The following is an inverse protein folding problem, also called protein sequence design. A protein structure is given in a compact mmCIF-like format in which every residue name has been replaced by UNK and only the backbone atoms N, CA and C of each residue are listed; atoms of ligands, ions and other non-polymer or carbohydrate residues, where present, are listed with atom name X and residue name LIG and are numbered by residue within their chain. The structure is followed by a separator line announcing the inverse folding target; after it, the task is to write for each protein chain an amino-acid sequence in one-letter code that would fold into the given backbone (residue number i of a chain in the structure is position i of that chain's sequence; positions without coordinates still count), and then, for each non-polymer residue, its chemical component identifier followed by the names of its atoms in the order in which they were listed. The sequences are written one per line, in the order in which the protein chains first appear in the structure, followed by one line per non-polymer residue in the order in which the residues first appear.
data_IF_508629019856
#
_entry.id   IF_508629019856
#
_cell.length_a   1.000
_cell.length_b   1.000
_cell.length_c   1.000
_cell.angle_alpha   90.00
_cell.angle_beta   90.00
_cell.angle_gamma   90.00
#
_symmetry.space_group_name_H-M   'P 1'
#
loop_
_entity.id
_entity.type
_entity.pdbx_description
1 polymer ?
#
# COMPACT_ATOMS: atom_id res chain seq x y z
N UNK A 1 16.87 -8.33 -1.49
CA UNK A 1 15.11 -7.26 -1.23
C UNK A 1 15.37 -6.25 -0.30
N UNK A 2 15.47 -5.58 -0.14
CA UNK A 2 15.76 -4.53 1.29
C UNK A 2 14.01 -4.52 1.62
N UNK A 3 13.68 -3.79 3.04
CA UNK A 3 12.41 -3.95 3.85
C UNK A 3 11.76 -2.60 3.22
N UNK A 4 11.45 -2.59 2.16
CA UNK A 4 10.58 -1.74 1.49
C UNK A 4 9.09 -2.55 0.80
N UNK A 5 7.83 -1.93 1.76
CA UNK A 5 6.67 -2.34 1.13
C UNK A 5 5.93 -0.96 0.96
N UNK A 6 5.58 -0.14 -0.16
CA UNK A 6 5.32 1.48 -0.31
C UNK A 6 4.84 1.48 -1.41
N UNK A 7 4.88 2.68 -1.78
CA UNK A 7 4.46 3.67 -2.87
C UNK A 7 5.66 3.16 -3.93
N UNK A 8 4.73 4.26 -5.15
CA UNK A 8 5.68 4.20 -6.29
C UNK A 8 7.25 4.98 -6.23
N UNK A 9 8.15 4.58 -5.56
CA UNK A 9 9.57 4.68 -5.58
C UNK A 9 10.08 5.81 -6.60
N UNK A 10 9.48 5.65 -7.88
CA UNK A 10 9.88 6.01 -9.19
C UNK A 10 9.25 7.50 -8.85
N UNK A 11 8.10 7.61 -8.68
CA UNK A 11 7.79 8.92 -8.28
C UNK A 11 8.37 9.45 -7.05
N UNK A 12 9.08 10.79 -7.84
CA UNK A 12 10.28 11.05 -6.67
C UNK A 12 9.32 12.29 -5.89
N UNK A 13 8.16 13.09 -6.46
CA UNK A 13 7.48 13.91 -5.46
C UNK A 13 6.78 12.89 -4.28
N UNK A 14 6.16 12.22 -5.10
CA UNK A 14 5.34 11.10 -3.91
C UNK A 14 6.15 10.72 -2.68
N UNK A 15 7.42 10.20 -3.35
CA UNK A 15 8.27 9.64 -2.13
C UNK A 15 9.52 9.96 -1.41
N UNK A 16 9.20 12.02 -1.28
CA UNK A 16 9.72 12.81 -1.07
C UNK A 16 9.05 13.61 0.08
N UNK A 17 7.63 13.00 0.25
CA UNK A 17 6.47 13.80 0.23
C UNK A 17 6.00 12.17 1.30
N UNK A 18 5.94 11.26 1.23
CA UNK A 18 5.46 10.31 1.80
C UNK A 18 6.88 10.02 2.82
N UNK A 19 6.47 10.19 4.01
CA UNK A 19 7.67 10.27 4.81
C UNK A 19 8.51 8.63 4.92
N UNK A 20 7.14 7.94 4.52
CA UNK A 20 8.32 6.06 4.29
C UNK A 20 8.97 5.71 3.29
N UNK A 21 8.65 6.86 2.33
CA UNK A 21 9.47 5.77 1.10
C UNK A 21 10.75 7.29 0.87
N UNK A 22 10.51 8.28 1.53
CA UNK A 22 11.82 9.19 1.46
C UNK A 22 13.38 7.94 2.26
N UNK A 23 13.22 7.77 3.29
CA UNK A 23 13.86 7.10 3.73
C UNK A 23 14.15 5.71 3.39
N UNK A 24 13.40 5.04 2.42
CA UNK A 24 14.03 3.80 1.63
C UNK A 24 15.12 4.64 0.40
N UNK A 25 14.92 5.51 -0.22
CA UNK A 25 15.01 5.98 -1.67
C UNK A 25 16.55 6.23 -0.83
N UNK A 26 16.76 6.46 0.53
CA UNK A 26 18.84 7.15 1.19
C UNK A 26 19.06 5.92 1.10
N UNK A 27 18.47 4.39 1.05
CA UNK A 27 19.31 3.62 0.86
C UNK A 27 18.98 2.86 -0.05
N UNK A 28 18.66 3.19 -0.75
CA UNK A 28 19.35 2.96 -2.26
C UNK A 28 19.88 3.43 -3.22
N UNK A 29 19.70 4.91 -2.87
CA UNK A 29 21.17 5.59 -3.31
C UNK A 29 22.74 4.64 -2.35
N UNK A 30 22.63 4.71 -1.56
CA UNK A 30 23.62 3.94 -0.73
C UNK A 30 24.31 2.53 -1.42
N UNK A 31 23.58 2.14 -1.62
CA UNK A 31 23.46 0.46 -2.18
C UNK A 31 23.92 0.54 -3.57
N UNK A 32 23.31 1.61 -4.50
CA UNK A 32 24.31 1.80 -5.71
C UNK A 32 25.47 2.38 -5.67
N UNK A 33 25.44 3.24 -4.70
CA UNK A 33 27.07 4.08 -4.54
C UNK A 33 28.29 2.97 -4.09
N UNK A 34 27.56 1.94 -3.66
CA UNK A 34 28.84 0.78 -2.66
C UNK A 34 28.98 0.20 -4.11
N UNK A 35 28.06 -0.05 -5.38
CA UNK A 35 27.95 -0.61 -6.44
C UNK A 35 28.82 -2.82 -6.01
N UNK A 36 28.67 -3.10 -4.75
CA UNK A 36 28.94 -4.17 -3.80
C UNK A 36 27.41 -5.37 -4.04
N UNK A 37 26.33 -4.68 -4.09
CA UNK A 37 25.30 -5.28 -4.51
C UNK A 37 24.15 -4.29 -5.26
N UNK A 38 22.85 -4.76 -5.03
CA UNK A 38 21.89 -3.99 -5.99
C UNK A 38 20.06 -4.30 -5.17
N UNK A 39 19.37 -3.72 -5.48
CA UNK A 39 18.25 -3.63 -4.87
C UNK A 39 17.31 -3.39 -5.45
N UNK A 40 16.35 -4.89 -4.91
CA UNK A 40 14.74 -4.85 -5.79
C UNK A 40 13.93 -4.37 -4.92
N UNK A 41 12.88 -3.55 -5.17
CA UNK A 41 11.86 -2.56 -4.45
C UNK A 41 10.78 -3.42 -4.65
N UNK A 42 9.81 -3.75 -3.82
CA UNK A 42 8.37 -4.30 -3.76
C UNK A 42 7.66 -3.02 -3.78
N UNK A 43 7.01 -2.09 -4.56
CA UNK A 43 6.27 -1.58 -4.60
C UNK A 43 5.16 -2.10 -4.72
N UNK A 44 3.93 -2.00 -3.84
CA UNK A 44 2.94 -2.79 -3.38
C UNK A 44 1.46 -2.17 -2.67
N UNK A 45 2.33 -1.12 -2.42
CA UNK A 45 1.39 0.16 -1.66
C UNK A 45 1.07 -0.10 -0.56
N UNK A 46 0.03 0.08 0.04
CA UNK A 46 -0.31 0.65 1.61
C UNK A 46 -0.56 -1.10 1.84
N UNK A 47 -0.63 -2.12 2.73
CA UNK A 47 -1.14 -3.51 3.18
C UNK A 47 -2.34 -3.24 3.60
N UNK A 48 -3.21 -4.15 3.15
CA UNK A 48 -4.93 -3.73 2.99
C UNK A 48 -5.21 -4.52 4.45
N UNK A 49 -5.05 -5.20 4.74
CA UNK A 49 -5.51 -5.77 6.02
C UNK A 49 -5.02 -5.07 7.10
N UNK A 50 -3.89 -4.49 7.35
CA UNK A 50 -3.35 -3.98 8.27
C UNK A 50 -3.92 -2.80 8.20
N UNK A 51 -4.12 -2.16 6.96
CA UNK A 51 -4.46 -0.49 7.08
C UNK A 51 -6.09 -0.65 7.54
N UNK A 52 -6.68 -1.09 6.91
CA UNK A 52 -8.61 -1.28 6.79
C UNK A 52 -8.64 -2.00 8.85
N UNK A 53 -7.51 -2.67 9.05
CA UNK A 53 -7.79 -3.30 10.68
C UNK A 53 -7.46 -1.90 11.67
N UNK A 54 -6.58 -1.02 11.31
CA UNK A 54 -6.28 -0.25 11.96
C UNK A 54 -6.83 0.92 11.95
N UNK A 55 -8.02 1.00 11.17
CA UNK A 55 -8.85 2.16 10.84
C UNK A 55 -8.65 3.73 10.50
N UNK A 56 -8.83 4.63 11.33
CA UNK A 56 -9.35 6.05 11.09
C UNK A 56 -8.04 6.56 10.64
N UNK A 57 -7.03 6.31 11.05
CA UNK A 57 -5.83 7.40 10.76
C UNK A 57 -5.18 6.73 9.60
N UNK A 58 -5.86 5.33 9.02
CA UNK A 58 -4.59 4.39 8.00
C UNK A 58 -6.15 4.71 6.69
N UNK A 59 -7.10 4.02 6.64
CA UNK A 59 -7.82 4.02 5.51
C UNK A 59 -9.38 5.02 5.79
N UNK A 60 -9.25 5.36 7.15
CA UNK A 60 -10.21 6.38 7.56
C UNK A 60 -11.55 5.16 7.95
N UNK A 61 -11.41 4.07 7.76
CA UNK A 61 -12.53 3.23 7.97
C UNK A 61 -12.21 2.59 9.11
N UNK A 62 -12.94 3.00 10.66
CA UNK A 62 -13.26 2.21 11.62
C UNK A 62 -13.86 1.34 11.68
N UNK A 63 -14.04 0.25 11.88
CA UNK A 63 -14.62 -1.14 11.47
C UNK A 63 -15.20 -1.56 13.19
N UNK A 64 -14.70 -1.22 14.06
CA UNK A 64 -14.74 -1.06 15.66
C UNK A 64 -16.37 -0.17 15.81
N UNK A 65 -16.06 0.96 15.38
CA UNK A 65 -17.20 2.53 15.84
C UNK A 65 -17.86 2.35 15.35
N UNK A 66 -17.66 1.73 13.48
CA UNK A 66 -18.55 1.88 12.42
C UNK A 66 -18.82 3.18 11.93
N UNK A 67 -17.23 3.46 11.93
CA UNK A 67 -17.37 5.09 10.98
C UNK A 67 -16.43 5.10 10.27
N UNK A 68 -16.71 5.58 9.38
CA UNK A 68 -15.66 5.99 8.16
C UNK A 68 -15.52 7.80 7.83
N UNK A 69 -14.34 8.16 7.49
CA UNK A 69 -13.62 9.16 7.42
C UNK A 69 -13.33 9.14 6.05
N UNK A 70 -14.44 9.78 4.75
CA UNK A 70 -13.92 9.72 3.49
C UNK A 70 -12.84 11.05 3.05
N UNK A 71 -11.73 10.97 2.36
CA UNK A 71 -10.73 12.17 1.94
C UNK A 71 -11.14 12.47 0.67
N UNK A 72 -11.29 13.82 1.22
CA UNK A 72 -12.43 14.51 0.09
C UNK A 72 -13.62 14.09 -0.28
N UNK A 73 -13.97 13.18 -1.89
CA UNK A 73 -14.94 12.73 -2.03
C UNK A 73 -15.01 11.19 -1.53
N UNK A 74 -14.07 10.75 -1.49
CA UNK A 74 -13.62 8.95 -0.94
C UNK A 74 -13.15 7.93 -2.41
N UNK A 75 -13.86 8.75 -3.37
CA UNK A 75 -13.47 8.71 -5.03
C UNK A 75 -12.19 8.21 -5.13
N UNK A 76 -11.12 8.27 -4.73
CA UNK A 76 -9.46 8.05 -5.33
C UNK A 76 -8.89 7.26 -5.17
N UNK A 77 -8.95 6.72 -6.29
CA UNK A 77 -7.93 5.23 -6.07
C UNK A 77 -6.72 5.08 -5.91
N UNK A 78 -6.34 4.00 -5.45
CA UNK A 78 -4.98 3.66 -4.76
C UNK A 78 -4.83 2.21 -4.84
N UNK A 79 -3.41 1.89 -5.23
CA UNK A 79 -2.88 0.95 -5.01
C UNK A 79 -2.81 0.34 -3.72
N UNK A 80 -3.24 -1.15 -3.74
CA UNK A 80 -2.90 -2.12 -2.66
C UNK A 80 -2.63 -3.07 -2.42
N UNK A 81 -1.91 -3.92 -1.66
CA UNK A 81 -1.77 -5.59 -1.66
C UNK A 81 -1.88 -5.57 -0.34
N UNK A 82 -2.67 -7.36 -0.19
CA UNK A 82 -2.52 -8.20 0.80
C UNK A 82 -1.30 -8.52 1.31
N UNK A 83 -1.39 -9.07 2.62
CA UNK A 83 -0.22 -9.99 2.80
C UNK A 83 0.33 -10.81 2.10
N UNK A 84 -0.17 -11.80 2.27
CA UNK A 84 -0.47 -12.95 0.96
C UNK A 84 0.13 -12.83 0.01
N UNK A 85 -0.68 -11.55 -1.03
CA UNK A 85 -0.30 -11.33 -2.20
C UNK A 85 1.34 -10.68 -2.42
N UNK A 86 1.80 -10.19 -1.18
CA UNK A 86 3.47 -9.50 -0.76
C UNK A 86 3.93 -10.82 -1.10
N UNK A 87 4.03 -11.78 0.29
CA UNK A 87 4.05 -13.02 0.22
C UNK A 87 4.45 -13.99 -0.86
N UNK A 88 3.38 -14.18 -1.63
CA UNK A 88 3.53 -14.63 -2.85
C UNK A 88 3.73 -13.88 -4.03
N UNK A 89 4.23 -13.23 -3.73
CA UNK A 89 5.44 -11.99 -5.12
C UNK A 89 6.17 -12.06 -4.93
N UNK A 90 7.12 -12.11 -3.45
CA UNK A 90 8.27 -12.62 -3.40
C UNK A 90 8.78 -14.20 -3.67
N UNK A 91 8.11 -14.89 -3.53
CA UNK A 91 8.37 -16.24 -3.34
C UNK A 91 8.06 -16.64 -5.43
N UNK A 92 7.66 -16.20 -5.69
CA UNK A 92 7.02 -15.90 -7.56
C UNK A 92 8.40 -15.27 -7.78
N UNK A 93 8.91 -14.07 -7.07
CA UNK A 93 10.14 -13.37 -7.96
C UNK A 93 11.50 -14.19 -7.54
N UNK A 94 11.65 -14.76 -6.39
CA UNK A 94 12.75 -15.67 -5.90
C UNK A 94 12.73 -16.81 -6.87
N UNK A 95 12.00 -17.84 -7.64
CA UNK A 95 11.68 -18.94 -8.33
C UNK A 95 11.75 -18.92 -9.58
N UNK A 96 12.02 -17.32 -9.94
CA UNK A 96 12.71 -17.35 -11.34
C UNK A 96 14.13 -17.63 -11.54
N UNK A 97 14.36 -17.57 -12.88
CA UNK A 97 16.39 -17.62 -13.21
C UNK A 97 16.65 -16.44 -12.30
N UNK A 98 18.48 -16.22 -12.22
CA UNK A 98 18.96 -14.81 -11.77
C UNK A 98 18.92 -14.17 -13.00
N UNK A 99 19.56 -15.04 -13.98
CA UNK A 99 20.09 -14.61 -15.23
C UNK A 99 18.97 -15.29 -16.86
N UNK A 100 19.30 -14.39 -17.87
CA UNK A 100 18.79 -15.26 -18.68
C UNK A 100 19.65 -16.11 -19.48
N UNK A 101 19.58 -17.34 -20.13
CA UNK A 101 20.00 -18.59 -20.33
C UNK A 101 21.09 -18.06 -21.59
N UNK A 102 20.53 -17.00 -22.31
CA UNK A 102 21.41 -16.70 -23.60
C UNK A 102 20.81 -15.17 -24.03
N UNK A 103 21.21 -14.42 -24.73
CA UNK A 103 20.46 -12.94 -25.76
C UNK A 103 19.14 -13.43 -26.15
N UNK A 104 18.97 -14.60 -26.55
CA UNK A 104 17.54 -15.24 -26.77
C UNK A 104 16.58 -15.58 -26.16
N UNK A 105 16.98 -15.84 -24.65
CA UNK A 105 15.95 -15.87 -23.91
C UNK A 105 15.34 -14.80 -23.33
N UNK A 106 14.20 -14.75 -23.08
CA UNK A 106 13.23 -13.95 -23.19
C UNK A 106 11.82 -13.78 -21.79
N UNK A 107 12.34 -15.01 -21.17
CA UNK A 107 11.50 -15.41 -19.61
C UNK A 107 12.19 -14.41 -18.80
N UNK A 108 10.98 -14.48 -17.80
CA UNK A 108 11.30 -13.39 -16.81
C UNK A 108 12.22 -14.21 -15.43
N UNK A 109 13.24 -12.93 -15.29
CA UNK A 109 14.48 -13.51 -14.76
C UNK A 109 15.00 -11.99 -13.93
N UNK A 110 15.28 -12.36 -12.63
CA UNK A 110 15.82 -11.61 -11.25
C UNK A 110 16.32 -10.66 -11.94
N UNK A 111 17.31 -10.56 -12.60
CA UNK A 111 18.27 -9.21 -13.63
C UNK A 111 17.55 -8.44 -14.13
N UNK A 112 15.94 -8.75 -14.59
CA UNK A 112 15.16 -7.23 -15.36
C UNK A 112 14.92 -6.58 -14.09
N UNK A 113 15.08 -6.87 -12.64
CA UNK A 113 14.48 -6.00 -11.58
C UNK A 113 15.83 -5.13 -11.01
N UNK A 114 17.40 -5.76 -11.04
CA UNK A 114 18.06 -5.05 -10.47
C UNK A 114 18.05 -3.70 -10.40
N UNK A 115 18.17 -2.95 -9.48
CA UNK A 115 18.12 -1.41 -8.67
C UNK A 115 16.73 -0.62 -9.15
N UNK A 116 15.88 -1.60 -9.53
CA UNK A 116 14.24 -1.19 -10.21
C UNK A 116 13.18 -1.50 -9.25
N UNK A 117 12.03 -0.90 -8.96
CA UNK A 117 10.81 -1.52 -8.38
C UNK A 117 10.48 -2.66 -9.25
N UNK A 118 9.74 -3.76 -8.31
CA UNK A 118 9.28 -4.61 -8.70
C UNK A 118 7.73 -4.11 -8.22
N UNK A 119 6.85 -3.70 -9.57
CA UNK A 119 4.93 -3.10 -9.17
C UNK A 119 4.54 -4.20 -9.09
N UNK A 120 3.61 -4.33 -7.49
CA UNK A 120 2.64 -5.36 -7.63
C UNK A 120 1.47 -5.16 -7.00
N UNK A 121 0.31 -5.23 -7.17
CA UNK A 121 -1.19 -5.01 -6.39
C UNK A 121 -2.02 -6.08 -6.12
N UNK A 122 -2.59 -6.12 -5.34
CA UNK A 122 -4.15 -6.97 -5.01
C UNK A 122 -5.05 -6.15 -6.05
N UNK A 123 -5.32 -4.59 -5.38
CA UNK A 123 -6.77 -3.93 -5.49
C UNK A 123 -6.39 -2.52 -5.91
N UNK A 124 -6.92 -2.17 -6.85
CA UNK A 124 -7.08 -0.63 -7.44
C UNK A 124 -8.38 -0.23 -6.66
N UNK A 125 -8.70 0.25 -5.43
CA UNK A 125 -9.36 0.75 -5.09
C UNK A 125 -9.89 2.48 -4.61
N UNK A 126 -11.15 2.80 -4.36
CA UNK A 126 -11.27 3.70 -3.34
C UNK A 126 -11.44 3.68 -2.27
N UNK A 127 -11.70 4.63 -1.21
CA UNK A 127 -12.30 4.20 -0.08
C UNK A 127 -13.87 4.14 0.27
N UNK A 128 -14.43 4.38 -0.83
CA UNK A 128 -15.74 3.66 -0.72
C UNK A 128 -15.91 2.45 -1.36
N UNK A 129 -15.12 1.88 -2.37
CA UNK A 129 -15.14 0.50 -3.14
C UNK A 129 -14.50 -0.60 -1.93
N UNK A 130 -13.92 -0.02 -0.70
CA UNK A 130 -13.41 -0.32 0.88
C UNK A 130 -14.61 -0.44 1.51
N UNK A 131 -15.04 0.20 1.95
CA UNK A 131 -16.59 0.48 2.60
C UNK A 131 -17.46 -0.38 2.19
N UNK A 132 -17.91 -0.28 0.98
CA UNK A 132 -18.97 -1.27 0.20
C UNK A 132 -18.43 -2.64 0.73
N UNK A 133 -17.71 -3.23 0.30
CA UNK A 133 -16.91 -4.38 0.67
C UNK A 133 -16.89 -4.59 2.02
N UNK A 134 -16.68 -3.98 2.87
CA UNK A 134 -16.93 -4.15 4.54
C UNK A 134 -18.83 -4.20 4.59
N UNK A 135 -19.30 -3.35 4.47
CA UNK A 135 -20.66 -3.77 4.02
C UNK A 135 -21.57 -5.18 3.89
N UNK A 136 -20.82 -5.23 2.11
CA UNK A 136 -20.99 -6.64 1.95
C UNK A 136 -20.71 -7.84 3.26
N UNK A 137 -19.17 -7.96 3.80
CA UNK A 137 -18.89 -8.62 4.84
C UNK A 137 -19.71 -8.72 5.62
N UNK A 138 -19.91 -7.58 6.39
CA UNK A 138 -20.42 -7.45 7.80
C UNK A 138 -22.17 -7.60 8.19
N UNK A 139 -22.41 -7.24 6.26
CA UNK A 139 -23.96 -6.95 6.40
C UNK A 139 -24.73 -6.04 6.51
N UNK A 140 -23.73 -4.89 6.92
CA UNK A 140 -24.48 -3.80 7.18
C UNK A 140 -24.50 -2.87 5.60
N UNK A 141 -24.94 -1.66 6.08
CA UNK A 141 -25.23 -0.85 4.72
C UNK A 141 -24.90 1.04 5.68
N UNK A 142 -24.68 2.02 4.65
CA UNK A 142 -24.24 3.57 5.12
C UNK A 142 -25.12 4.01 5.94
N UNK A 143 -26.60 3.17 6.38
CA UNK A 143 -27.18 3.71 7.42
C UNK A 143 -26.79 3.37 8.90
N UNK A 144 -26.14 2.28 9.24
CA UNK A 144 -25.70 1.56 10.34
C UNK A 144 -24.30 2.41 10.77
N UNK A 145 -23.43 3.75 9.92
CA UNK A 145 -22.22 3.89 9.91
C UNK A 145 -22.38 5.58 9.73
N UNK A 146 -21.47 5.87 10.96
CA UNK A 146 -21.01 7.55 10.82
C UNK A 146 -20.50 7.67 9.11
N UNK A 147 -20.87 8.45 8.26
CA UNK A 147 -19.67 9.32 7.56
C UNK A 147 -19.45 10.14 7.45
N UNK A 148 -18.46 10.64 7.41
CA UNK A 148 -17.54 12.01 7.48
C UNK A 148 -16.58 12.03 6.42
N UNK A 149 -16.75 13.37 5.80
CA UNK A 149 -15.79 13.56 4.93
C UNK A 149 -14.87 15.24 5.70
N UNK A 150 -12.93 14.35 5.20
CA UNK A 150 -12.31 15.83 5.56
C UNK A 150 -11.47 15.67 4.22
N UNK A 151 -10.88 16.73 3.63
CA UNK A 151 -9.74 17.15 2.85
C UNK A 151 -8.76 16.93 3.63
N UNK A 152 -7.83 15.89 1.66
CA UNK A 152 -6.86 15.26 1.56
C UNK A 152 -5.39 16.45 2.45
N UNK A 153 -5.74 17.49 1.84
CA UNK A 153 -4.47 18.55 1.98
C UNK A 153 -4.42 18.66 3.73
N UNK A 154 -5.89 18.83 4.21
CA UNK A 154 -5.89 19.75 5.73
C UNK A 154 -5.39 18.53 6.36
N UNK A 155 -5.89 17.41 6.44
CA UNK A 155 -5.65 15.46 6.87
C UNK A 155 -4.36 15.38 6.76
N UNK A 156 -3.58 16.24 5.77
CA UNK A 156 -2.36 15.99 5.80
C UNK A 156 -1.62 16.41 6.55
N UNK A 157 -1.56 17.91 6.32
CA UNK A 157 -1.03 18.96 6.82
C UNK A 157 -1.06 18.89 8.28
N UNK A 158 -2.48 18.07 8.76
CA UNK A 158 -2.86 17.98 10.74
C UNK A 158 -2.12 16.79 11.01
N UNK A 159 -1.64 15.86 10.22
CA UNK A 159 -0.95 14.71 10.29
C UNK A 159 0.44 14.96 11.03
N UNK A 160 1.34 15.72 9.81
CA UNK A 160 2.24 16.51 10.15
C UNK A 160 2.69 17.48 11.19
N UNK A 161 1.74 18.44 11.87
CA UNK A 161 1.59 19.01 12.80
C UNK A 161 2.04 18.04 13.93
N UNK A 162 0.73 16.78 13.90
CA UNK A 162 0.58 15.97 15.43
C UNK A 162 2.11 15.37 15.66
N UNK A 163 2.41 14.86 14.22
CA UNK A 163 4.14 14.26 14.39
C UNK A 163 4.85 15.19 15.31
N UNK A 164 4.88 16.92 15.12
CA UNK A 164 5.79 18.00 15.89
C UNK A 164 5.68 17.55 17.30
N UNK A 165 4.36 17.10 17.38
CA UNK A 165 3.73 17.14 18.72
C UNK A 165 3.89 15.57 19.67
N UNK A 166 4.71 14.47 18.68
CA UNK A 166 4.87 13.23 19.55
C UNK A 166 3.81 12.43 19.22
N UNK A 167 2.90 12.53 18.11
CA UNK A 167 1.56 11.81 18.23
C UNK A 167 2.23 11.12 17.46
N UNK A 168 2.68 9.75 17.56
CA UNK A 168 2.63 8.69 16.97
C UNK A 168 1.53 8.32 15.32
N UNK A 169 0.24 8.60 15.73
CA UNK A 169 -0.57 7.93 14.44
C UNK A 169 -0.71 9.29 13.64
N UNK A 170 -0.19 10.28 13.84
CA UNK A 170 0.15 11.97 12.81
C UNK A 170 0.87 11.23 11.95
N UNK A 171 1.85 10.15 11.95
CA UNK A 171 2.53 9.52 10.43
C UNK A 171 1.41 8.85 10.02
N UNK A 172 1.11 8.49 10.55
CA UNK A 172 -0.05 7.56 9.38
C UNK A 172 -0.84 8.47 8.56
N UNK A 173 -1.60 8.73 9.45
CA UNK A 173 -2.39 10.33 8.60
C UNK A 173 -1.85 11.02 7.85
N UNK A 174 -1.38 11.43 8.04
CA UNK A 174 -0.29 12.40 6.67
C UNK A 174 0.01 11.20 5.89
N UNK A 175 0.71 10.37 5.91
CA UNK A 175 0.72 9.26 4.60
C UNK A 175 -0.05 8.31 3.83
N UNK A 176 -1.07 8.30 4.82
CA UNK A 176 -2.04 7.72 4.05
C UNK A 176 -3.21 8.94 3.45
N UNK A 177 -3.07 10.00 3.77
CA UNK A 177 -3.65 10.76 3.50
C UNK A 177 -3.16 11.32 1.96
N UNK A 178 -1.62 11.31 1.84
CA UNK A 178 -1.01 11.93 0.73
C UNK A 178 -1.01 10.94 0.33
N UNK A 179 -1.16 9.31 0.08
CA UNK A 179 -1.67 8.30 -0.95
C UNK A 179 -2.80 8.73 -2.03
N UNK A 180 -3.85 9.28 -1.02
CA UNK A 180 -5.37 9.97 -1.47
C UNK A 180 -5.23 11.14 -2.08
N UNK A 181 -4.08 11.83 -2.42
CA UNK A 181 -4.58 12.81 -2.85
C UNK A 181 -4.72 12.54 -4.65
N UNK A 182 -5.71 13.45 -4.76
CA UNK A 182 -6.72 12.86 -5.84
C UNK A 182 -5.82 13.50 -7.07
N UNK A 183 -4.60 13.25 -7.30
CA UNK A 183 -3.70 13.56 -8.29
C UNK A 183 -2.84 12.46 -9.13
N UNK A 184 -3.38 11.65 -9.03
CA UNK A 184 -3.10 10.20 -9.38
C UNK A 184 -1.49 9.28 -8.77
N UNK A 185 -0.78 9.93 -7.54
CA UNK A 185 -0.09 9.55 -7.07
C UNK A 185 0.02 8.04 -6.07
N UNK A 186 -1.25 7.78 -5.98
CA UNK A 186 -1.33 6.77 -5.63
C UNK A 186 -1.89 5.68 -6.34
N UNK A 187 -1.95 5.67 -7.84
CA UNK A 187 -2.32 4.92 -8.82
C UNK A 187 -0.95 4.92 -9.95
N UNK A 188 -0.21 3.87 -9.40
CA UNK A 188 0.89 3.27 -9.97
C UNK A 188 0.45 2.32 -11.39
N UNK A 189 -0.39 1.79 -11.22
CA UNK A 189 -0.71 1.21 -12.58
C UNK A 189 -1.20 1.03 -13.45
N UNK A 190 -1.63 2.30 -13.35
CA UNK A 190 -2.43 3.16 -14.41
C UNK A 190 -1.07 3.60 -15.35
N UNK A 191 -0.20 3.92 -14.45
CA UNK A 191 1.06 4.55 -15.06
C UNK A 191 2.73 4.05 -15.72
N UNK A 192 2.62 2.77 -14.49
CA UNK A 192 3.63 1.65 -14.83
C UNK A 192 3.73 0.75 -14.83
N UNK A 193 1.96 -0.22 -15.04
CA UNK A 193 1.81 -1.34 -15.32
C UNK A 193 2.16 -2.11 -13.75
N UNK A 194 1.85 -3.64 -13.91
CA UNK A 194 1.90 -4.33 -13.03
C UNK A 194 2.96 -5.05 -13.47
N UNK A 195 3.92 -6.04 -12.63
CA UNK A 195 5.06 -7.40 -12.75
C UNK A 195 4.17 -8.17 -12.24
N UNK A 196 3.01 -8.52 -11.49
CA UNK A 196 2.22 -9.52 -11.57
C UNK A 196 2.43 -10.84 -11.98
N UNK A 197 1.75 -10.73 -13.63
CA UNK A 197 2.04 -11.52 -14.66
C UNK A 197 3.47 -12.26 -14.57
N UNK A 198 4.38 -11.52 -15.00
CA UNK A 198 6.04 -11.94 -14.81
C UNK A 198 6.18 -12.86 -13.61
N UNK A 199 5.94 -12.80 -12.63
CA UNK A 199 6.04 -13.32 -11.55
C UNK A 199 4.95 -14.44 -10.98
N UNK A 200 3.56 -14.97 -11.86
CA UNK A 200 2.66 -15.82 -11.62
C UNK A 200 1.90 -15.19 -10.70
N UNK A 201 1.15 -13.99 -10.02
CA UNK A 201 0.07 -13.89 -9.25
C UNK A 201 -1.24 -13.81 -10.25
N UNK A 202 -1.67 -14.54 -9.16
CA UNK A 202 -2.89 -14.33 -9.45
C UNK A 202 -3.80 -12.66 -8.97
N UNK A 203 -4.83 -12.99 -9.21
CA UNK A 203 -5.80 -11.33 -8.74
C UNK A 203 -6.72 -12.44 -7.31
N UNK A 204 -6.07 -11.40 -6.41
CA UNK A 204 -7.02 -11.57 -5.29
C UNK A 204 -8.20 -11.33 -5.34
N UNK A 205 -9.45 -11.50 -4.23
CA UNK A 205 -11.06 -11.28 -4.21
C UNK A 205 -10.77 -10.17 -2.70
N UNK A 206 -11.58 -8.97 -3.42
CA UNK A 206 -11.50 -8.28 -1.99
C UNK A 206 -11.95 -8.46 -0.82
N UNK A 207 -13.64 -9.12 -0.95
CA UNK A 207 -14.32 -9.46 -0.24
C UNK A 207 -13.75 -10.70 1.08
N UNK A 208 -12.96 -11.33 0.43
CA UNK A 208 -12.06 -12.37 1.23
C UNK A 208 -11.00 -11.67 2.28
N UNK A 209 -10.78 -10.76 1.31
CA UNK A 209 -9.83 -10.04 2.03
C UNK A 209 -9.95 -9.14 2.93
N UNK A 210 -11.09 -8.43 2.54
CA UNK A 210 -12.17 -7.46 3.84
C UNK A 210 -12.64 -8.45 4.93
N UNK A 211 -13.00 -9.53 4.91
CA UNK A 211 -13.57 -10.41 5.61
C UNK A 211 -11.79 -10.78 6.86
N UNK A 212 -11.53 -11.19 6.01
CA UNK A 212 -10.06 -11.26 7.58
C UNK A 212 -9.09 -9.87 8.04
N UNK A 213 -9.54 -8.79 7.65
CA UNK A 213 -9.60 -7.47 8.69
C UNK A 213 -10.23 -7.80 9.07
N UNK A 214 -11.55 -7.45 8.92
CA UNK A 214 -13.07 -7.63 10.01
C UNK A 214 -12.98 -8.60 11.40
N UNK A 215 -12.61 -10.08 10.71
CA UNK A 215 -12.40 -10.74 11.89
C UNK A 215 -11.09 -10.69 12.48
N UNK A 216 -9.86 -10.04 12.24
CA UNK A 216 -8.89 -9.32 12.88
C UNK A 216 -9.20 -8.87 13.69
N UNK A 217 -9.81 -7.38 13.69
CA UNK A 217 -10.62 -6.65 14.53
C UNK A 217 -11.39 -6.35 15.04
N UNK A 218 -12.65 -7.91 15.22
CA UNK A 218 -12.96 -8.97 15.79
C UNK A 218 -12.22 -9.34 17.06
N UNK A 219 -11.79 -10.00 16.68
CA UNK A 219 -10.65 -10.98 17.42
C UNK A 219 -9.88 -10.01 18.48
N UNK A 220 -10.23 -8.36 18.21
CA UNK A 220 -9.14 -7.32 19.41
C UNK A 220 -7.31 -7.17 18.08
N UNK A 221 -7.48 -7.66 17.32
CA UNK A 221 -5.68 -7.29 17.01
C UNK A 221 -5.72 -6.25 17.04
N UNK A 222 -4.12 -6.03 17.75
CA UNK A 222 -3.50 -4.46 17.89
C UNK A 222 -2.09 -4.72 17.97
N UNK A 223 -1.59 -4.24 16.68
CA UNK A 223 0.19 -4.91 16.32
C UNK A 223 0.96 -3.74 17.03
N UNK A 224 0.46 -2.98 17.81
CA UNK A 224 0.79 -2.24 18.67
C UNK A 224 0.99 -2.68 20.26
N UNK A 225 0.22 -3.25 20.85
CA UNK A 225 0.15 -4.25 22.11
C UNK A 225 1.34 -4.64 22.19
N UNK A 226 2.48 -3.84 23.25
CA UNK A 226 3.96 -4.59 23.43
C UNK A 226 3.47 -5.51 25.10
#
# INVERSE_FOLDING_TARGET
MPNNYGGDIANRKLAEEDLYSKGVIERYVEIEKTGVSSYISMVCGFWYEWSLGLGESFFGIDIRSKKATFFDDGETKINTSTWEQCGKALAGLLSLKELPEDENDKEPNVAQWKNKPLYISSFLVSQRDMLDSVHRVMGTTDKDWEIVFEKSAERYAKGLEDMKKGERLGFARAMYSRGFYPNGGGDYESSRGLDSGKIGLEKDDLDVATKRAVEMVAAGWNPFAG
#
